data_IF_335098065110
#
_entry.id   IF_335098065110
#
_cell.length_a   1.000
_cell.length_b   1.000
_cell.length_c   1.000
_cell.angle_alpha   90.00
_cell.angle_beta   90.00
_cell.angle_gamma   90.00
#
_symmetry.space_group_name_H-M   'P 1'
#
loop_
_entity.id
_entity.type
_entity.pdbx_description
1 polymer ?
#
# COMPACT_ATOMS: atom_id res chain seq x y z
N UNK A 1 32.95 -19.07 -0.10
CA UNK A 1 32.51 -19.53 0.52
C UNK A 1 30.56 -17.90 0.77
N UNK A 2 29.63 -19.80 0.60
CA UNK A 2 28.04 -19.22 0.21
C UNK A 2 27.92 -18.28 1.52
N UNK A 3 27.72 -16.72 1.50
CA UNK A 3 27.14 -15.94 2.06
C UNK A 3 25.68 -16.67 2.50
N UNK A 4 25.42 -16.52 3.84
CA UNK A 4 24.64 -17.29 4.04
C UNK A 4 23.23 -16.21 3.94
N UNK A 5 22.52 -15.80 2.99
CA UNK A 5 21.49 -15.18 2.74
C UNK A 5 20.58 -15.43 4.07
N UNK A 6 20.39 -14.55 5.08
CA UNK A 6 19.59 -13.98 6.04
C UNK A 6 18.18 -14.62 5.61
N UNK A 7 17.77 -15.65 5.87
CA UNK A 7 17.00 -16.61 6.05
C UNK A 7 15.46 -15.34 6.35
N UNK A 8 14.42 -14.28 5.07
CA UNK A 8 13.81 -13.28 4.91
C UNK A 8 12.81 -13.96 6.09
N UNK A 9 11.98 -13.25 7.26
CA UNK A 9 11.04 -14.07 7.94
C UNK A 9 9.89 -14.18 7.13
N UNK A 10 9.03 -15.29 7.18
CA UNK A 10 7.88 -15.84 6.73
C UNK A 10 6.98 -15.03 7.23
N UNK A 11 5.77 -14.04 6.67
CA UNK A 11 5.23 -13.47 7.44
C UNK A 11 4.02 -14.26 7.16
N UNK A 12 3.41 -14.83 8.69
CA UNK A 12 2.00 -15.19 8.56
C UNK A 12 1.23 -14.79 9.86
N UNK A 13 -0.10 -14.55 9.46
CA UNK A 13 -0.69 -13.66 10.28
C UNK A 13 -1.89 -12.36 9.66
N UNK A 14 -2.07 -12.18 10.68
CA UNK A 14 -3.05 -10.62 10.88
C UNK A 14 -1.82 -9.73 11.25
N UNK A 15 -1.99 -8.54 10.76
CA UNK A 15 -1.16 -7.49 10.85
C UNK A 15 -2.37 -6.06 11.01
N UNK A 16 -2.28 -5.32 12.17
CA UNK A 16 -2.44 -3.74 11.79
C UNK A 16 -2.08 -3.08 10.81
N UNK A 17 -2.30 -2.54 10.07
CA UNK A 17 -2.04 -1.25 8.82
C UNK A 17 -1.82 -0.07 9.31
N UNK A 18 -1.05 0.52 9.88
CA UNK A 18 -0.99 1.94 10.93
C UNK A 18 -0.49 2.74 9.99
N UNK A 19 -0.81 3.77 9.55
CA UNK A 19 -0.59 5.20 9.59
C UNK A 19 -0.10 6.23 10.56
N UNK A 20 -0.11 7.50 10.01
CA UNK A 20 0.52 8.37 10.91
C UNK A 20 -0.88 8.83 11.65
N UNK A 21 -1.95 8.66 10.86
CA UNK A 21 -3.40 8.78 11.60
C UNK A 21 -3.90 7.87 12.62
N UNK A 22 -3.24 6.52 12.22
CA UNK A 22 -3.43 5.74 13.16
C UNK A 22 -3.88 4.65 12.58
N UNK A 23 -4.54 3.19 12.95
CA UNK A 23 -5.05 2.42 12.20
C UNK A 23 -6.01 2.32 11.42
N UNK A 24 -5.27 2.52 9.85
CA UNK A 24 -5.66 2.41 8.82
C UNK A 24 -6.29 0.78 7.98
N UNK A 25 -5.97 -0.17 8.69
CA UNK A 25 -6.68 -1.31 8.37
C UNK A 25 -6.22 -2.28 9.13
N UNK A 26 -6.86 -3.55 8.36
CA UNK A 26 -5.93 -4.95 8.85
C UNK A 26 -5.51 -5.56 7.75
N UNK A 27 -3.88 -6.32 8.14
CA UNK A 27 -4.11 -6.92 6.54
C UNK A 27 -4.34 -8.50 7.01
N UNK A 28 -4.33 -9.60 6.23
CA UNK A 28 -3.96 -10.97 6.44
C UNK A 28 -2.55 -11.18 5.46
N UNK A 29 -1.53 -11.76 5.96
CA UNK A 29 -0.62 -12.18 4.80
C UNK A 29 -0.01 -13.40 5.48
N UNK A 30 0.11 -13.71 4.27
CA UNK A 30 1.05 -15.19 3.96
C UNK A 30 1.95 -15.15 3.32
N UNK A 31 3.40 -15.44 3.38
CA UNK A 31 4.23 -15.53 2.47
C UNK A 31 4.61 -17.16 2.17
N UNK A 32 4.71 -17.36 0.31
CA UNK A 32 4.78 -18.56 0.04
C UNK A 32 6.30 -18.55 -1.03
N UNK A 33 7.79 -19.38 -0.74
CA UNK A 33 8.73 -19.23 -1.17
C UNK A 33 9.24 -20.13 -2.56
N UNK A 34 9.09 -19.95 -3.24
CA UNK A 34 9.55 -21.14 -4.44
C UNK A 34 9.65 -20.71 -5.98
N UNK A 35 10.83 -20.77 -6.17
CA UNK A 35 12.56 -20.45 -5.60
C UNK A 35 12.08 -18.90 -4.96
N UNK A 36 11.38 -17.82 -5.65
CA UNK A 36 10.92 -16.41 -5.06
C UNK A 36 10.16 -16.42 -3.80
N UNK A 37 10.06 -15.75 -2.83
CA UNK A 37 9.24 -15.33 -1.96
C UNK A 37 8.28 -13.97 -2.45
N UNK A 38 6.76 -14.45 -2.48
CA UNK A 38 5.95 -13.28 -2.54
C UNK A 38 5.12 -13.41 -1.12
N UNK A 39 5.14 -12.50 -0.93
CA UNK A 39 3.86 -11.96 0.39
C UNK A 39 2.47 -12.09 -0.11
N UNK A 40 1.30 -12.73 0.23
CA UNK A 40 0.08 -12.72 -0.15
C UNK A 40 -0.77 -11.43 0.59
N UNK A 41 -1.18 -10.58 0.65
CA UNK A 41 -1.87 -9.51 1.23
C UNK A 41 -3.38 -9.46 1.15
N UNK A 42 -4.37 -9.90 1.64
CA UNK A 42 -5.97 -9.59 1.64
C UNK A 42 -6.05 -8.90 2.86
N UNK A 43 -6.65 -7.55 1.87
CA UNK A 43 -6.87 -6.13 2.78
C UNK A 43 -8.70 -5.90 3.64
N UNK A 44 -9.55 -7.09 2.66
CA UNK A 44 -11.16 -7.61 3.00
C UNK A 44 -11.03 -8.56 2.26
N UNK A 45 -12.93 -8.99 2.36
CA UNK A 45 -12.98 -10.63 1.37
C UNK A 45 -13.03 -10.14 -0.28
N UNK A 46 -12.37 -10.77 -0.97
CA UNK A 46 -12.33 -10.08 -2.46
C UNK A 46 -11.34 -9.02 -3.00
N UNK A 47 -10.35 -8.70 -1.87
CA UNK A 47 -9.27 -7.55 -1.86
C UNK A 47 -8.34 -7.87 -1.20
N UNK A 48 -7.44 -7.86 -2.59
CA UNK A 48 -5.76 -8.35 -2.15
C UNK A 48 -4.63 -8.18 -3.26
N UNK A 49 -3.85 -7.90 -2.71
CA UNK A 49 -2.24 -8.01 -4.28
C UNK A 49 -1.22 -8.76 -3.60
N UNK A 50 -0.38 -9.31 -4.13
CA UNK A 50 1.01 -10.12 -3.87
C UNK A 50 1.90 -9.19 -3.79
N UNK A 51 2.57 -9.41 -3.06
CA UNK A 51 4.08 -8.63 -3.42
C UNK A 51 5.50 -9.48 -3.26
N UNK A 52 6.07 -9.53 -4.44
CA UNK A 52 7.30 -10.36 -4.44
C UNK A 52 8.06 -9.40 -3.54
N UNK A 53 9.34 -10.71 -3.15
CA UNK A 53 10.48 -9.99 -1.98
C UNK A 53 11.68 -9.69 -3.26
N UNK A 54 11.64 -8.58 -3.33
CA UNK A 54 12.76 -7.85 -4.11
C UNK A 54 13.98 -7.19 -2.89
N UNK A 55 15.40 -7.74 -3.07
CA UNK A 55 16.45 -7.24 -2.25
C UNK A 55 15.72 -7.05 -0.65
N UNK A 56 15.40 -7.94 -0.04
CA UNK A 56 15.14 -8.03 1.54
C UNK A 56 13.49 -6.83 1.56
N UNK A 57 12.85 -6.95 0.58
CA UNK A 57 11.96 -5.97 1.17
C UNK A 57 10.62 -6.75 0.30
N UNK A 58 9.53 -6.85 0.62
CA UNK A 58 8.29 -6.81 -0.48
C UNK A 58 7.84 -5.65 -0.86
N UNK A 59 8.14 -5.83 -2.43
CA UNK A 59 7.69 -4.39 -3.21
C UNK A 59 6.37 -5.26 -4.11
N UNK A 60 5.48 -4.07 -4.07
CA UNK A 60 4.26 -4.07 -5.20
C UNK A 60 3.87 -3.03 -6.42
N UNK A 61 3.78 -2.56 -7.14
CA UNK A 61 2.80 -1.36 -7.97
C UNK A 61 1.59 -1.81 -8.00
N UNK A 62 0.55 -1.28 -7.91
CA UNK A 62 -1.00 -1.52 -7.92
C UNK A 62 -1.43 -0.22 -8.44
N UNK A 63 -2.49 -0.60 -9.02
CA UNK A 63 -3.67 0.84 -8.51
C UNK A 63 -4.39 0.33 -7.80
N UNK A 64 -5.46 1.63 -6.53
CA UNK A 64 -6.05 1.64 -5.47
C UNK A 64 -7.04 2.22 -6.21
N UNK A 65 -8.21 1.83 -6.43
CA UNK A 65 -9.42 2.65 -7.17
C UNK A 65 -10.18 3.71 -6.35
N UNK A 66 -9.77 3.59 -5.19
CA UNK A 66 -10.09 4.82 -3.93
C UNK A 66 -8.83 5.30 -3.38
N UNK A 67 -7.81 5.91 -4.10
CA UNK A 67 -6.97 6.45 -3.36
C UNK A 67 -6.52 8.24 -3.49
N UNK A 68 -7.48 8.39 -4.28
CA UNK A 68 -7.16 9.78 -3.99
C UNK A 68 -9.26 10.61 -4.00
N UNK A 69 -8.74 11.43 -2.70
CA UNK A 69 -10.51 12.21 -2.64
C UNK A 69 -10.31 13.45 -3.02
N UNK A 70 -10.80 13.94 -4.35
CA UNK A 70 -10.53 15.29 -4.17
C UNK A 70 -12.24 15.79 -3.68
N UNK A 71 -11.37 17.22 -3.50
CA UNK A 71 -12.80 17.77 -2.52
C UNK A 71 -13.92 18.75 -3.74
N UNK A 72 -14.87 19.30 -3.14
CA UNK A 72 -15.60 19.63 -4.47
C UNK A 72 -15.09 21.40 -4.08
N UNK A 73 -15.60 21.60 -5.78
CA UNK A 73 -15.19 23.09 -5.52
C UNK A 73 -15.66 23.94 -6.82
N UNK A 74 -15.44 25.19 -6.91
CA UNK A 74 -16.57 26.22 -7.65
C UNK A 74 -15.92 26.19 -8.76
N UNK A 75 -16.61 25.89 -10.21
CA UNK A 75 -16.36 26.37 -11.74
C UNK A 75 -16.43 27.86 -11.74
N UNK A 76 -15.73 28.74 -12.05
CA UNK A 76 -15.88 29.69 -12.66
C UNK A 76 -16.95 31.07 -11.91
N UNK A 77 -17.00 31.95 -12.39
CA UNK A 77 -18.05 32.68 -11.59
C UNK A 77 -19.28 32.48 -11.40
N UNK A 78 -19.87 31.53 -12.61
CA UNK A 78 -21.23 31.15 -12.91
C UNK A 78 -21.95 30.23 -12.20
N UNK A 79 -21.70 30.28 -10.70
CA UNK A 79 -22.02 29.35 -9.65
C UNK A 79 -22.15 27.84 -9.83
N UNK A 80 -21.63 27.27 -10.93
CA UNK A 80 -21.49 25.61 -11.09
C UNK A 80 -20.66 25.25 -9.99
N UNK A 81 -20.80 24.13 -9.47
CA UNK A 81 -20.16 23.16 -8.62
C UNK A 81 -19.68 22.09 -9.33
N UNK A 82 -18.59 21.95 -8.91
CA UNK A 82 -18.00 20.30 -9.22
C UNK A 82 -17.78 19.52 -8.06
N UNK A 83 -18.17 18.50 -7.85
CA UNK A 83 -18.90 17.47 -6.63
C UNK A 83 -17.78 16.87 -5.95
N UNK A 84 -16.34 17.16 -6.13
CA UNK A 84 -15.67 16.47 -6.02
C UNK A 84 -15.66 14.98 -6.41
N UNK A 85 -14.82 13.64 -5.85
CA UNK A 85 -15.16 12.54 -5.93
C UNK A 85 -13.63 11.48 -5.87
N UNK A 86 -13.81 10.05 -5.37
CA UNK A 86 -12.64 9.14 -5.34
C UNK A 86 -11.94 8.74 -7.16
N UNK A 87 -10.79 9.04 -7.02
CA UNK A 87 -9.69 8.51 -8.21
C UNK A 87 -8.91 7.40 -7.99
N UNK A 88 -8.41 6.67 -8.79
CA UNK A 88 -7.51 5.68 -8.66
C UNK A 88 -6.45 6.44 -9.05
N UNK A 89 -5.86 5.94 -7.88
CA UNK A 89 -3.89 6.53 -7.92
C UNK A 89 -3.09 4.76 -8.34
N UNK A 90 -2.01 4.90 -9.19
CA UNK A 90 -1.13 3.84 -8.92
C UNK A 90 -0.39 4.38 -8.01
N UNK A 91 0.05 3.26 -6.97
CA UNK A 91 0.89 3.36 -6.13
C UNK A 91 2.07 2.00 -6.56
N UNK A 92 3.61 2.47 -5.64
CA UNK A 92 4.64 1.26 -5.42
C UNK A 92 4.37 1.47 -3.78
N UNK A 93 4.11 0.34 -3.25
CA UNK A 93 4.08 -0.06 -2.01
C UNK A 93 5.40 -0.98 -1.54
N UNK A 94 6.03 -1.04 -0.57
CA UNK A 94 6.73 -1.67 -0.32
C UNK A 94 6.75 -1.17 1.42
N UNK A 95 7.64 -2.68 1.63
CA UNK A 95 7.80 -2.98 3.65
C UNK A 95 9.01 -3.95 3.69
N UNK A 96 9.53 -3.71 4.74
CA UNK A 96 10.48 -4.84 5.39
C UNK A 96 10.16 -5.63 6.45
N UNK A 97 10.02 -7.37 6.08
CA UNK A 97 9.50 -8.43 6.64
C UNK A 97 10.23 -8.31 8.32
N UNK A 98 11.63 -8.36 8.25
CA UNK A 98 12.21 -7.88 9.71
C UNK A 98 11.47 -6.93 10.83
N UNK A 99 11.22 -5.55 9.92
CA UNK A 99 11.40 -4.05 11.02
C UNK A 99 9.97 -3.87 10.50
N UNK A 100 9.04 -4.50 9.72
CA UNK A 100 7.50 -4.64 9.66
C UNK A 100 7.47 -2.61 9.25
N UNK A 101 7.77 -1.89 8.74
CA UNK A 101 8.53 -1.02 8.49
C UNK A 101 8.03 -0.62 6.88
N UNK A 102 7.47 -0.21 6.47
CA UNK A 102 7.23 0.38 4.83
C UNK A 102 6.69 1.79 4.75
N UNK A 103 6.34 1.81 3.06
CA UNK A 103 5.84 3.08 2.62
C UNK A 103 4.91 3.01 1.26
N UNK A 104 4.41 3.90 0.64
CA UNK A 104 3.86 4.13 0.11
C UNK A 104 4.40 5.03 -1.09
N UNK A 105 4.42 5.23 -2.19
CA UNK A 105 5.25 6.20 -3.40
C UNK A 105 3.60 6.23 -3.81
N UNK A 106 2.95 7.42 -4.35
CA UNK A 106 2.20 7.66 -4.82
C UNK A 106 2.82 7.98 -6.50
N UNK A 107 2.38 7.28 -7.57
CA UNK A 107 3.33 7.16 -8.46
C UNK A 107 2.47 8.08 -10.02
N UNK A 108 1.41 8.12 -10.11
CA UNK A 108 0.19 8.51 -11.19
C UNK A 108 -1.20 8.35 -10.25
N UNK A 109 -1.93 9.55 -10.67
CA UNK A 109 -3.61 9.78 -10.72
C UNK A 109 -4.01 10.19 -11.81
N UNK A 110 -5.03 10.45 -12.31
CA UNK A 110 -5.62 11.16 -13.27
C UNK A 110 -6.55 11.97 -12.64
N UNK A 111 -6.77 12.15 -11.16
CA UNK A 111 -7.37 12.95 -10.84
C UNK A 111 -7.49 14.10 -10.87
N UNK A 112 -8.22 15.93 -11.12
CA UNK A 112 -8.13 16.49 -11.39
C UNK A 112 -7.62 17.72 -10.16
N UNK A 113 -7.40 16.87 -9.13
CA UNK A 113 -6.69 17.82 -7.66
C UNK A 113 -5.23 17.21 -7.99
N UNK A 114 -4.69 16.35 -8.32
CA UNK A 114 -3.72 16.11 -8.23
C UNK A 114 -2.92 14.86 -7.00
N UNK A 115 -2.06 14.54 -6.68
CA UNK A 115 -1.63 13.82 -5.56
C UNK A 115 -0.96 15.02 -4.59
N UNK A 116 -1.83 14.78 -3.02
CA UNK A 116 -1.25 16.17 -2.73
C UNK A 116 0.13 15.59 -1.49
N UNK A 117 0.41 14.54 -1.69
CA UNK A 117 1.33 13.56 -0.90
C UNK A 117 1.88 12.60 -1.73
N UNK A 118 3.10 12.84 -2.24
CA UNK A 118 3.82 12.01 -3.25
C UNK A 118 4.13 10.70 -2.45
N UNK A 119 4.37 10.46 -1.23
CA UNK A 119 5.07 9.41 -0.12
C UNK A 119 4.11 9.12 1.59
N UNK A 120 4.28 8.39 1.79
CA UNK A 120 3.50 8.37 3.15
C UNK A 120 4.56 6.89 3.82
N UNK A 121 4.67 6.60 4.78
CA UNK A 121 5.25 5.78 5.57
C UNK A 121 3.85 4.76 6.90
N UNK A 122 4.27 4.01 6.72
CA UNK A 122 3.11 2.52 7.30
C UNK A 122 3.96 1.96 8.11
N UNK A 123 3.62 1.36 9.28
CA UNK A 123 4.16 0.18 9.80
C UNK A 123 2.87 -0.88 10.22
N UNK A 124 3.55 -2.19 10.16
CA UNK A 124 2.85 -3.34 10.49
C UNK A 124 2.92 -4.34 11.76
N UNK A 125 2.14 -3.96 12.42
CA UNK A 125 1.77 -4.62 13.83
C UNK A 125 1.30 -6.14 14.03
N UNK A 126 1.71 -7.38 13.97
CA UNK A 126 1.00 -8.43 13.89
C UNK A 126 0.11 -8.64 15.52
N UNK A 127 -1.15 -8.60 15.00
CA UNK A 127 -2.31 -8.88 16.33
C UNK A 127 -2.90 -9.99 16.11
N UNK A 128 -2.91 -11.17 14.77
CA UNK A 128 -3.45 -12.69 15.14
C UNK A 128 -2.59 -13.42 14.30
#
# INVERSE_FOLDING_TARGET
>A
MPTAAAEVPKMQGVYAYTESDGVAGTWTITTTCTPDCVAHVTTSPGHGFAAPLVNGRHVVTRSVPDGVTCPPYQLGDNGSLWDGGTWPVTVRQWWDPVTLNGGVDFLDSVSPCGIPNPRTSFTLSRIG
#
